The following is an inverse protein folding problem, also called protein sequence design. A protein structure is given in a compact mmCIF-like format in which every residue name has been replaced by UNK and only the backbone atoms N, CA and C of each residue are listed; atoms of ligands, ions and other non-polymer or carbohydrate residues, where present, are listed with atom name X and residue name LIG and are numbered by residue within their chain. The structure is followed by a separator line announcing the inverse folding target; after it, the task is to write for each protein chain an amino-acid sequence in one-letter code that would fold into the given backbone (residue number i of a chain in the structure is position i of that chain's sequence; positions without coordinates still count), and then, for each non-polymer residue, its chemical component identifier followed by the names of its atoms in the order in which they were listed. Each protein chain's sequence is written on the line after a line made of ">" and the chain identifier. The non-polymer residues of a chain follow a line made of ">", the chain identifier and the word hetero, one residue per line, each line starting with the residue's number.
data_IF_958758567769
#
_entry.id   IF_958758567769
#
_cell.length_a   1.000
_cell.length_b   1.000
_cell.length_c   1.000
_cell.angle_alpha   90.00
_cell.angle_beta   90.00
_cell.angle_gamma   90.00
#
_symmetry.space_group_name_H-M   'P 1'
#
loop_
_entity.id
_entity.type
_entity.pdbx_description
1 polymer ?
#
# COMPACT_ATOMS: atom_id res chain seq x y z
N UNK A 1 -25.71 5.58 -16.16
CA UNK A 1 -25.56 5.50 -15.42
C UNK A 1 -25.65 5.94 -13.71
N UNK A 2 -26.62 6.19 -13.14
CA UNK A 2 -27.64 6.49 -12.32
C UNK A 2 -27.50 5.69 -11.06
N UNK A 3 -28.04 4.26 -11.28
CA UNK A 3 -28.60 3.07 -10.18
C UNK A 3 -26.91 3.52 -9.56
N UNK A 4 -25.86 3.00 -9.87
CA UNK A 4 -24.88 2.37 -8.94
C UNK A 4 -24.48 3.77 -7.62
N UNK A 5 -24.78 4.94 -8.60
CA UNK A 5 -24.10 6.15 -7.76
C UNK A 5 -25.34 6.52 -6.63
N UNK A 6 -26.43 6.55 -6.71
CA UNK A 6 -28.04 6.38 -6.11
C UNK A 6 -27.77 5.08 -5.03
N UNK A 7 -27.38 4.22 -5.27
CA UNK A 7 -27.33 2.82 -4.40
C UNK A 7 -25.93 3.53 -3.15
N UNK A 8 -25.24 4.26 -3.46
CA UNK A 8 -24.06 4.47 -2.24
C UNK A 8 -22.89 3.61 -3.06
N UNK A 9 -22.89 2.88 -4.05
CA UNK A 9 -21.69 1.63 -4.30
C UNK A 9 -21.03 2.43 -5.30
N UNK A 10 -21.21 3.66 -6.00
CA UNK A 10 -20.24 4.16 -6.77
C UNK A 10 -19.06 4.56 -5.48
N UNK A 11 -17.58 4.61 -6.19
CA UNK A 11 -16.42 5.54 -5.52
C UNK A 11 -16.80 6.69 -4.65
N UNK A 12 -16.95 7.23 -3.57
CA UNK A 12 -16.41 8.65 -3.17
C UNK A 12 -15.40 9.09 -4.03
N UNK A 13 -15.49 10.84 -4.15
CA UNK A 13 -14.09 11.45 -4.17
C UNK A 13 -13.01 10.80 -3.24
N UNK A 14 -12.94 10.70 -1.73
CA UNK A 14 -12.43 10.02 -0.78
C UNK A 14 -11.88 9.24 -1.33
N UNK A 15 -12.33 7.62 -1.94
CA UNK A 15 -11.93 6.80 -2.50
C UNK A 15 -10.40 6.81 -3.71
N UNK A 16 -11.23 7.61 -4.83
CA UNK A 16 -10.54 8.19 -6.00
C UNK A 16 -8.95 9.11 -5.38
N UNK A 17 -9.04 9.63 -4.61
CA UNK A 17 -7.90 10.48 -3.60
C UNK A 17 -7.31 9.41 -2.76
N UNK A 18 -7.83 8.56 -2.28
CA UNK A 18 -7.06 7.93 -1.84
C UNK A 18 -5.93 6.53 -2.52
N UNK A 19 -6.71 6.09 -3.50
CA UNK A 19 -6.36 5.27 -4.74
C UNK A 19 -5.05 5.73 -5.35
N UNK A 20 -5.31 7.54 -5.56
CA UNK A 20 -4.38 8.07 -6.34
C UNK A 20 -2.97 8.34 -5.49
N UNK A 21 -3.33 8.56 -4.04
CA UNK A 21 -2.17 8.76 -2.70
C UNK A 21 -1.45 7.32 -2.96
N UNK A 22 -2.14 6.61 -3.02
CA UNK A 22 -1.29 4.70 -2.48
C UNK A 22 -1.03 4.76 -3.80
N UNK A 23 -0.87 4.92 -5.79
CA UNK A 23 -0.53 4.31 -6.66
C UNK A 23 0.87 5.39 -6.72
N UNK A 24 1.03 6.43 -5.97
CA UNK A 24 1.83 7.04 -6.17
C UNK A 24 2.95 6.80 -4.80
N UNK A 25 3.29 6.15 -3.88
CA UNK A 25 3.49 5.59 -2.82
C UNK A 25 4.72 4.24 -3.47
N UNK A 26 4.25 3.25 -2.73
CA UNK A 26 5.58 1.90 -3.07
C UNK A 26 4.28 0.95 -3.70
N UNK A 27 5.37 0.28 -4.87
CA UNK A 27 4.65 -0.58 -5.52
C UNK A 27 4.45 -1.83 -4.94
N UNK A 28 4.74 -1.95 -3.80
CA UNK A 28 4.14 -2.87 -2.81
C UNK A 28 2.91 -2.74 -2.02
N UNK A 29 2.35 -1.51 -2.45
CA UNK A 29 0.84 -0.93 -1.13
C UNK A 29 0.08 -1.05 -2.93
N UNK A 30 -1.27 -0.70 -2.44
CA UNK A 30 -2.40 -0.99 -3.64
C UNK A 30 -3.62 -1.06 -2.57
N UNK A 31 -5.24 -0.26 -2.83
CA UNK A 31 -5.89 0.13 -2.90
C UNK A 31 -7.21 -1.05 -3.01
N UNK A 32 -7.65 -2.01 -2.37
CA UNK A 32 -8.06 -3.29 -2.98
C UNK A 32 -9.54 -3.28 -2.23
N UNK A 33 -10.38 -2.50 -1.99
CA UNK A 33 -11.27 -2.07 -1.21
C UNK A 33 -11.91 -0.83 -0.48
N UNK A 34 -12.90 -0.10 -0.29
CA UNK A 34 -13.05 1.29 -0.04
C UNK A 34 -12.49 1.80 1.44
N UNK A 35 -11.38 2.55 1.13
CA UNK A 35 -10.48 2.82 2.78
C UNK A 35 -9.49 1.15 3.07
N UNK A 36 -9.66 0.55 2.15
CA UNK A 36 -8.82 -0.63 2.48
C UNK A 36 -7.74 -1.07 1.22
N UNK A 37 -6.29 -0.97 2.29
CA UNK A 37 -5.12 -0.96 1.73
C UNK A 37 -4.48 -2.39 1.76
N UNK A 38 -3.78 -2.98 0.94
CA UNK A 38 -2.85 -4.15 0.93
C UNK A 38 -1.50 -3.37 0.81
N UNK A 39 -0.62 -4.17 1.66
CA UNK A 39 0.78 -4.05 1.55
C UNK A 39 0.89 -5.64 1.34
N UNK A 40 2.01 -5.80 0.31
CA UNK A 40 2.16 -7.52 0.00
C UNK A 40 4.00 -7.42 0.59
N UNK A 41 3.64 -8.17 1.49
CA UNK A 41 4.82 -8.49 2.18
C UNK A 41 6.14 -9.53 1.11
N UNK A 42 5.79 -10.04 0.16
CA UNK A 42 6.78 -10.59 -0.91
C UNK A 42 7.10 -9.95 -1.27
N UNK A 43 6.51 -8.72 -1.89
CA UNK A 43 6.71 -7.67 -2.56
C UNK A 43 7.81 -6.47 -1.92
N UNK A 44 7.76 -6.02 -0.15
CA UNK A 44 8.26 -5.58 0.51
C UNK A 44 9.51 -6.07 0.65
N UNK A 45 9.62 -7.50 0.73
CA UNK A 45 11.02 -8.01 1.05
C UNK A 45 11.88 -8.43 -0.18
N UNK A 46 11.15 -8.03 -1.60
CA UNK A 46 12.63 -8.01 -2.71
C UNK A 46 12.39 -5.90 -2.74
N UNK A 47 12.13 -5.35 -2.42
CA UNK A 47 12.36 -4.18 -2.56
C UNK A 47 13.70 -3.78 -1.63
N UNK A 48 14.56 -3.39 -2.45
CA UNK A 48 16.33 -3.23 -2.24
C UNK A 48 16.20 -2.00 -0.95
N UNK A 49 15.67 -1.41 -0.68
CA UNK A 49 15.46 -0.58 0.72
C UNK A 49 15.02 -1.22 1.69
N UNK A 50 14.02 -2.32 1.60
CA UNK A 50 13.67 -3.17 2.67
C UNK A 50 14.99 -4.39 2.86
N UNK A 51 15.85 -4.58 1.88
CA UNK A 51 17.20 -5.34 1.78
C UNK A 51 18.02 -4.86 2.65
N UNK A 52 18.28 -3.29 2.28
CA UNK A 52 19.34 -2.30 2.97
C UNK A 52 18.77 -2.28 4.71
N UNK A 53 17.59 -1.96 4.52
CA UNK A 53 17.07 -2.16 6.81
C UNK A 53 17.39 -2.71 7.17
N UNK A 54 16.55 -4.27 6.45
CA UNK A 54 17.17 -5.76 7.24
C UNK A 54 18.89 -5.94 7.33
N UNK A 55 19.75 -5.52 6.39
CA UNK A 55 21.10 -5.71 6.50
C UNK A 55 21.46 -4.87 7.90
N UNK A 56 21.17 -3.32 7.84
CA UNK A 56 21.49 -2.51 8.96
C UNK A 56 20.97 -3.14 10.05
N UNK A 57 19.76 -3.24 10.40
CA UNK A 57 18.99 -4.19 11.40
C UNK A 57 19.84 -5.71 12.61
N UNK A 58 20.08 -6.31 11.10
CA UNK A 58 21.23 -7.84 10.91
C UNK A 58 22.82 -7.23 11.56
N UNK A 59 23.23 -5.83 11.50
CA UNK A 59 24.59 -5.31 12.04
C UNK A 59 24.48 -4.87 13.37
N UNK A 60 23.25 -3.98 13.98
CA UNK A 60 22.69 -4.29 15.51
C UNK A 60 22.68 -5.20 15.94
N UNK A 61 22.32 -5.97 15.64
CA UNK A 61 22.04 -7.57 16.58
C UNK A 61 23.29 -8.16 16.82
N UNK A 62 23.90 -8.37 15.94
CA UNK A 62 25.18 -8.86 16.09
C UNK A 62 26.10 -8.33 16.62
N UNK A 63 26.45 -6.57 17.28
CA UNK A 63 27.09 -5.92 17.56
C UNK A 63 26.54 -6.23 19.03
N UNK A 64 25.61 -6.53 19.39
CA UNK A 64 24.53 -6.56 21.02
C UNK A 64 25.27 -8.20 21.97
#
# INVERSE_FOLDING_TARGET
>A
MGILKSLGLAPSQRDKKLKELVAQSYDSVRVVGRGTVKIDPQEVSRSDEFKKARAQAKAIVATR
#
